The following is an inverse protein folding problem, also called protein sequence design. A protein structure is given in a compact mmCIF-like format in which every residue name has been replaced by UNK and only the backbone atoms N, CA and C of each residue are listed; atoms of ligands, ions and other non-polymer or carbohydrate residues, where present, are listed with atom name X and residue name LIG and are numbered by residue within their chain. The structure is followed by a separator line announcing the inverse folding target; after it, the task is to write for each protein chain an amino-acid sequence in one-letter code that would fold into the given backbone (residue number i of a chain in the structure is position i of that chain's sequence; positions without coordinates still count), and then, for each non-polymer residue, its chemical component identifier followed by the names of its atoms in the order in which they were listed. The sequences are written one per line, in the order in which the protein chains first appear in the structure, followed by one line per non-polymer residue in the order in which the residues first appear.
data_IF_179411729989
#
_entry.id   IF_179411729989
#
_cell.length_a   1.000
_cell.length_b   1.000
_cell.length_c   1.000
_cell.angle_alpha   90.00
_cell.angle_beta   90.00
_cell.angle_gamma   90.00
#
_symmetry.space_group_name_H-M   'P 1'
#
loop_
_entity.id
_entity.type
_entity.pdbx_description
1 polymer ?
#
# COMPACT_ATOMS: atom_id res chain seq x y z
N UNK A 1 19.23 2.50 -20.73
CA UNK A 1 17.85 1.74 -20.73
C UNK A 1 16.79 2.31 -21.37
N UNK A 2 16.96 2.09 -23.00
CA UNK A 2 16.40 2.84 -24.45
C UNK A 2 14.89 2.22 -24.47
N UNK A 3 14.35 1.33 -24.09
CA UNK A 3 13.15 0.30 -24.07
C UNK A 3 12.62 -0.01 -23.19
N UNK A 4 12.12 0.33 -21.95
CA UNK A 4 10.97 -0.52 -21.16
C UNK A 4 10.21 -0.49 -21.39
N UNK A 5 9.26 -1.41 -20.88
CA UNK A 5 7.71 -1.74 -21.71
C UNK A 5 6.92 -0.58 -19.98
N UNK A 6 5.98 -0.19 -20.63
CA UNK A 6 5.40 0.48 -20.19
C UNK A 6 3.94 -0.11 -19.47
N UNK A 7 3.98 -0.97 -19.85
CA UNK A 7 2.30 -1.87 -18.89
C UNK A 7 3.00 -2.46 -18.11
N UNK A 8 1.77 -1.91 -17.10
CA UNK A 8 2.12 -2.32 -15.64
C UNK A 8 2.66 -4.21 -15.31
N UNK A 9 3.11 -4.37 -14.60
CA UNK A 9 3.66 -5.91 -14.40
C UNK A 9 4.03 -6.35 -15.32
N UNK A 10 4.85 -5.21 -15.98
CA UNK A 10 5.39 -6.00 -17.48
C UNK A 10 6.80 -5.93 -16.95
N UNK A 11 7.75 -7.13 -17.93
CA UNK A 11 9.19 -7.48 -17.21
C UNK A 11 9.85 -6.79 -19.13
N UNK A 12 11.04 -5.61 -19.17
CA UNK A 12 12.02 -5.97 -19.61
C UNK A 12 13.22 -6.43 -19.13
N UNK A 13 13.73 -7.38 -19.96
CA UNK A 13 15.33 -7.86 -19.71
C UNK A 13 16.45 -7.98 -20.88
N UNK A 14 17.64 -8.05 -20.56
CA UNK A 14 18.68 -8.01 -21.31
C UNK A 14 19.84 -8.86 -20.69
N UNK A 15 20.55 -8.94 -20.82
CA UNK A 15 22.15 -9.87 -20.44
C UNK A 15 22.37 -8.80 -19.18
N UNK A 16 22.16 -7.75 -19.03
CA UNK A 16 22.48 -6.99 -17.55
C UNK A 16 21.78 -6.60 -16.35
N UNK A 17 19.97 -6.76 -16.98
CA UNK A 17 19.12 -6.61 -15.71
C UNK A 17 18.02 -7.32 -16.19
N UNK A 18 17.63 -6.97 -15.23
CA UNK A 18 16.10 -7.37 -15.45
C UNK A 18 14.92 -6.02 -14.63
N UNK A 19 14.57 -5.20 -15.82
CA UNK A 19 13.80 -4.10 -15.06
C UNK A 19 11.90 -4.79 -15.03
N UNK A 20 11.32 -4.27 -14.11
CA UNK A 20 9.36 -4.57 -13.58
C UNK A 20 9.23 -3.24 -13.92
N UNK A 21 7.80 -3.01 -14.74
CA UNK A 21 7.22 -1.66 -14.44
C UNK A 21 6.21 -2.06 -13.33
N UNK A 22 6.55 -1.20 -12.16
CA UNK A 22 5.52 -1.20 -11.04
C UNK A 22 4.32 -0.60 -10.98
N UNK A 23 3.40 -1.12 -10.79
CA UNK A 23 1.76 -0.60 -10.58
C UNK A 23 1.96 1.58 -10.07
N UNK A 24 1.45 2.04 -10.96
CA UNK A 24 1.17 3.24 -10.33
C UNK A 24 0.80 4.27 -11.84
N UNK A 25 0.20 5.51 -11.62
CA UNK A 25 -0.01 6.48 -12.59
C UNK A 25 1.71 6.76 -13.28
N UNK A 26 2.51 7.68 -12.59
CA UNK A 26 3.94 7.89 -12.60
C UNK A 26 4.27 6.16 -12.77
N UNK A 27 5.37 5.75 -14.14
CA UNK A 27 5.99 5.35 -14.76
C UNK A 27 7.07 5.08 -13.69
N UNK A 28 7.13 3.71 -12.59
CA UNK A 28 8.32 3.21 -11.57
C UNK A 28 8.72 2.49 -12.13
N UNK A 29 9.85 1.67 -11.89
CA UNK A 29 10.79 0.42 -12.08
C UNK A 29 11.53 -0.38 -11.24
N UNK A 30 11.24 -0.86 -10.96
CA UNK A 30 12.40 -2.08 -9.92
C UNK A 30 13.25 -2.82 -10.89
N UNK A 31 14.57 -2.70 -10.53
CA UNK A 31 15.43 -2.96 -11.94
C UNK A 31 16.65 -3.95 -10.92
N UNK A 32 16.83 -5.34 -10.86
CA UNK A 32 17.39 -6.45 -10.29
C UNK A 32 18.53 -6.61 -11.83
N UNK A 33 20.35 -6.46 -11.49
CA UNK A 33 21.19 -6.18 -11.85
C UNK A 33 22.36 -7.05 -10.85
N UNK A 34 23.41 -7.30 -11.79
CA UNK A 34 24.67 -7.75 -10.87
C UNK A 34 25.19 -6.62 -10.04
N UNK A 35 25.83 -6.70 -9.04
CA UNK A 35 26.72 -5.83 -8.53
C UNK A 35 27.19 -4.55 -9.86
N UNK A 36 28.14 -5.52 -10.38
CA UNK A 36 29.27 -4.57 -11.43
C UNK A 36 28.26 -3.81 -12.21
N UNK A 37 26.87 -4.69 -12.90
CA UNK A 37 26.64 -3.84 -13.83
C UNK A 37 25.59 -2.72 -12.79
N UNK A 38 25.09 -2.86 -11.93
CA UNK A 38 24.27 -1.49 -10.76
C UNK A 38 25.33 -0.67 -11.14
N UNK A 39 26.49 -0.09 -10.47
CA UNK A 39 27.52 0.56 -10.70
C UNK A 39 27.61 1.11 -12.14
N UNK A 40 27.45 0.13 -13.17
CA UNK A 40 27.96 1.10 -14.79
C UNK A 40 26.37 1.66 -14.62
N UNK A 41 25.41 1.55 -14.53
CA UNK A 41 23.88 1.61 -14.74
C UNK A 41 23.65 3.01 -14.01
N UNK A 42 23.75 2.90 -12.89
CA UNK A 42 24.28 3.94 -11.52
C UNK A 42 24.72 5.37 -12.28
N UNK A 43 25.95 5.17 -12.63
CA UNK A 43 27.05 6.33 -13.40
C UNK A 43 26.08 6.49 -14.75
N UNK A 44 25.55 6.09 -15.54
CA UNK A 44 24.59 6.42 -16.46
C UNK A 44 23.58 7.10 -16.05
N UNK A 45 22.65 6.90 -15.22
CA UNK A 45 21.76 7.41 -14.65
C UNK A 45 22.16 8.85 -14.10
N UNK A 46 22.94 8.89 -13.71
CA UNK A 46 23.43 9.85 -12.40
C UNK A 46 23.43 11.25 -13.39
N UNK A 47 23.45 11.31 -14.92
CA UNK A 47 24.21 12.72 -15.39
C UNK A 47 22.89 12.82 -15.53
N UNK A 48 21.48 12.35 -16.28
CA UNK A 48 20.36 12.82 -16.89
C UNK A 48 19.06 12.39 -15.17
N UNK A 49 18.94 11.93 -14.15
CA UNK A 49 18.56 11.97 -12.98
C UNK A 49 18.57 12.43 -12.08
N UNK A 50 17.87 12.68 -11.01
CA UNK A 50 18.28 12.88 -9.23
C UNK A 50 17.86 11.79 -8.59
N UNK A 51 19.33 11.49 -8.03
CA UNK A 51 19.24 10.44 -7.06
C UNK A 51 18.28 10.96 -5.69
N UNK A 52 17.03 10.04 -4.88
CA UNK A 52 16.17 10.68 -3.91
C UNK A 52 16.36 9.37 -2.63
N UNK A 53 15.65 9.38 -1.67
CA UNK A 53 15.13 8.54 -0.64
C UNK A 53 14.23 7.96 -0.99
N UNK A 54 14.78 6.14 -0.19
CA UNK A 54 13.57 5.46 -0.77
C UNK A 54 12.10 5.60 -0.21
N UNK A 55 12.00 7.05 0.99
CA UNK A 55 10.67 7.15 1.98
C UNK A 55 10.17 8.11 0.49
N UNK A 56 10.09 8.51 -1.01
CA UNK A 56 9.81 9.03 -1.63
C UNK A 56 9.09 7.59 -2.85
N UNK A 57 9.65 6.05 -2.57
CA UNK A 57 8.92 5.49 -3.37
C UNK A 57 8.14 4.49 -2.48
N UNK A 58 8.00 4.43 -1.18
CA UNK A 58 7.18 4.74 -0.05
C UNK A 58 6.04 5.16 -0.25
N UNK A 59 5.87 6.65 -0.21
CA UNK A 59 5.28 7.38 -0.56
C UNK A 59 3.97 7.07 -1.86
N UNK A 60 4.97 7.00 -2.97
CA UNK A 60 4.01 6.41 -4.63
C UNK A 60 3.68 4.90 -4.15
N UNK A 61 3.49 4.48 -3.19
CA UNK A 61 3.43 2.68 -3.05
C UNK A 61 2.09 3.26 -2.02
N UNK A 62 2.52 4.09 -1.30
CA UNK A 62 1.19 4.73 -0.36
C UNK A 62 -0.05 5.59 -1.35
N UNK A 63 -0.02 6.16 -2.22
CA UNK A 63 -0.50 7.21 -2.92
C UNK A 63 -1.10 5.98 -4.11
N UNK A 64 -0.47 5.44 -4.27
CA UNK A 64 -1.13 3.56 -5.41
C UNK A 64 -1.68 2.97 -4.80
N UNK A 65 -2.09 2.63 -3.37
CA UNK A 65 -2.91 2.02 -2.91
C UNK A 65 -1.82 0.61 -2.60
N UNK A 66 -0.96 0.55 -2.69
CA UNK A 66 0.28 -0.68 -2.61
C UNK A 66 0.71 -0.67 -1.34
N UNK A 67 -0.05 -1.85 -0.24
CA UNK A 67 0.47 -1.57 0.88
C UNK A 67 1.65 -2.74 1.08
N UNK A 68 2.60 -2.22 2.14
CA UNK A 68 3.90 -2.63 2.58
C UNK A 68 3.91 -3.40 3.92
N UNK A 69 3.63 -4.59 4.06
CA UNK A 69 3.35 -5.16 5.53
C UNK A 69 4.78 -5.31 6.25
N UNK A 70 5.25 -4.53 7.60
CA UNK A 70 6.29 -4.12 7.99
C UNK A 70 5.95 -4.39 9.11
N UNK A 71 7.02 -5.16 10.49
CA UNK A 71 7.37 -5.38 11.47
C UNK A 71 6.32 -5.30 12.85
N UNK A 72 5.48 -4.15 12.51
CA UNK A 72 4.78 -3.29 13.30
C UNK A 72 3.22 -4.07 12.85
N UNK A 73 2.92 -4.57 11.62
CA UNK A 73 1.38 -4.89 11.40
C UNK A 73 1.47 -6.15 11.02
N UNK A 74 2.76 -7.05 11.09
CA UNK A 74 2.92 -8.50 10.60
C UNK A 74 1.69 -9.00 11.37
N UNK A 75 1.24 -9.97 10.24
CA UNK A 75 0.01 -11.21 10.70
C UNK A 75 -0.65 -10.50 11.43
N UNK A 76 -1.25 -9.15 11.40
CA UNK A 76 -2.25 -8.52 11.85
C UNK A 76 -3.49 -8.59 10.37
N UNK A 77 -3.46 -8.39 9.64
CA UNK A 77 -4.25 -8.96 7.77
C UNK A 77 -4.44 -9.81 7.30
N UNK A 78 -5.77 -10.51 6.83
CA UNK A 78 -5.24 -11.43 5.64
C UNK A 78 -5.21 -10.63 4.93
N UNK A 79 -5.16 -11.33 3.87
CA UNK A 79 -4.77 -10.90 2.22
C UNK A 79 -5.59 -10.08 1.41
N UNK A 80 -6.89 -10.33 1.72
CA UNK A 80 -8.17 -9.27 1.32
C UNK A 80 -8.12 -8.02 1.89
N UNK A 81 -7.94 -8.15 3.53
CA UNK A 81 -8.00 -6.43 3.72
C UNK A 81 -6.82 -5.88 3.54
N UNK A 82 -5.70 -6.41 2.67
CA UNK A 82 -4.89 -5.28 1.96
C UNK A 82 -4.93 -5.26 0.89
N UNK A 83 -6.40 -5.69 0.09
CA UNK A 83 -6.34 -5.69 -1.31
C UNK A 83 -5.59 -6.53 -2.29
N UNK A 84 -5.04 -7.22 -1.43
CA UNK A 84 -3.95 -8.05 -2.44
C UNK A 84 -4.72 -8.61 -3.32
N UNK A 85 -5.82 -9.17 -3.54
CA UNK A 85 -6.36 -9.77 -4.86
C UNK A 85 -6.65 -8.49 -5.91
N UNK A 86 -6.89 -7.53 -6.01
CA UNK A 86 -7.34 -6.39 -6.34
C UNK A 86 -6.24 -5.65 -6.95
N UNK A 87 -4.64 -5.99 -6.28
CA UNK A 87 -3.20 -6.14 -7.18
C UNK A 87 -2.67 -6.93 -7.41
N UNK A 88 -3.61 -8.00 -7.97
CA UNK A 88 -2.73 -8.91 -8.41
C UNK A 88 -1.61 -9.62 -6.95
N UNK A 89 -1.64 -9.40 -6.30
CA UNK A 89 -0.66 -9.76 -5.18
C UNK A 89 -1.06 -11.38 -4.54
N UNK A 90 -2.75 -11.91 -4.88
CA UNK A 90 -2.82 -12.85 -4.68
C UNK A 90 -3.36 -13.85 -5.74
N UNK A 91 -3.15 -15.06 -6.22
CA UNK A 91 -3.31 -16.16 -7.24
C UNK A 91 -4.46 -17.42 -6.89
N UNK A 92 -5.80 -17.63 -7.06
CA UNK A 92 -6.79 -18.81 -6.65
C UNK A 92 -6.11 -19.50 -7.32
N UNK A 93 -5.60 -19.88 -8.66
CA UNK A 93 -5.35 -20.98 -9.57
C UNK A 93 -3.95 -21.71 -9.38
N UNK A 94 -2.80 -21.03 -8.41
CA UNK A 94 -1.67 -21.67 -8.32
C UNK A 94 -1.93 -22.78 -7.54
N UNK A 95 -1.07 -23.57 -7.57
CA UNK A 95 -1.39 -24.88 -6.15
C UNK A 95 -1.32 -24.38 -4.60
N UNK A 96 -1.39 -25.43 -4.01
CA UNK A 96 -1.46 -25.17 -2.54
C UNK A 96 -0.31 -24.29 -1.89
N UNK A 97 -0.84 -23.76 -0.87
CA UNK A 97 0.32 -23.46 0.48
C UNK A 97 -0.10 -23.14 1.81
N UNK A 98 0.57 -22.64 2.76
CA UNK A 98 0.06 -22.74 3.99
C UNK A 98 -0.86 -21.44 4.65
N UNK A 99 -2.01 -21.84 5.03
CA UNK A 99 -3.18 -20.44 5.21
C UNK A 99 -4.04 -20.61 4.05
N UNK A 100 -4.09 -21.25 2.70
CA UNK A 100 -4.82 -20.38 1.82
C UNK A 100 -5.70 -20.86 1.98
N UNK A 101 -6.65 -22.19 2.87
CA UNK A 101 -7.80 -22.24 2.93
C UNK A 101 -9.08 -21.07 3.74
N UNK A 102 -8.06 -20.45 4.71
CA UNK A 102 -8.55 -18.49 5.09
C UNK A 102 -9.00 -17.61 4.03
N UNK A 103 -7.72 -17.97 2.85
CA UNK A 103 -7.94 -16.79 1.96
C UNK A 103 -8.92 -17.01 0.65
N UNK A 104 -9.09 -18.26 0.31
CA UNK A 104 -9.64 -19.02 -0.37
C UNK A 104 -11.19 -18.94 -0.18
N UNK A 105 -11.51 -19.17 1.71
CA UNK A 105 -12.94 -19.07 2.39
C UNK A 105 -13.56 -18.24 2.15
N UNK A 106 -12.42 -16.63 2.52
CA UNK A 106 -13.09 -15.65 2.59
C UNK A 106 -13.42 -14.74 0.88
N UNK A 107 -12.37 -15.07 -0.19
CA UNK A 107 -12.73 -14.86 -1.72
C UNK A 107 -14.39 -15.25 -2.09
N UNK A 108 -14.42 -16.90 -1.69
CA UNK A 108 -15.54 -17.66 -1.89
C UNK A 108 -16.80 -17.63 -1.38
N UNK A 109 -17.03 -17.72 -0.08
CA UNK A 109 -18.03 -17.35 1.09
C UNK A 109 -17.97 -16.68 1.77
N UNK A 110 -17.19 -15.27 1.91
CA UNK A 110 -16.97 -14.18 2.96
C UNK A 110 -17.30 -13.55 2.16
N UNK A 111 -17.76 -12.30 3.45
CA UNK A 111 -18.19 -10.87 2.87
C UNK A 111 -16.97 -10.22 3.87
N UNK A 112 -16.21 -9.55 2.98
CA UNK A 112 -15.33 -8.88 3.65
C UNK A 112 -15.49 -7.51 3.99
N UNK A 113 -15.27 -7.39 5.43
CA UNK A 113 -15.83 -6.31 6.12
C UNK A 113 -14.91 -5.04 6.58
N UNK A 114 -13.35 -5.66 5.86
CA UNK A 114 -12.03 -4.36 5.90
C UNK A 114 -11.79 -4.44 4.71
N UNK A 115 -11.39 -3.54 4.17
CA UNK A 115 -10.13 -3.05 3.26
C UNK A 115 -9.15 -1.70 3.32
N UNK A 116 -8.04 -1.84 2.44
CA UNK A 116 -7.12 -0.66 2.81
C UNK A 116 -7.52 0.02 1.92
N UNK A 117 -7.52 1.11 2.25
CA UNK A 117 -7.98 2.50 2.09
C UNK A 117 -6.77 3.44 2.07
N UNK A 118 -6.82 4.40 1.10
CA UNK A 118 -5.63 5.77 1.57
C UNK A 118 -6.56 6.92 2.17
N UNK A 119 -5.69 7.15 3.10
CA UNK A 119 -6.04 8.55 3.76
C UNK A 119 -5.40 9.26 4.19
N UNK A 120 -5.81 10.71 3.87
CA UNK A 120 -5.14 12.07 4.68
C UNK A 120 -5.66 11.76 6.12
N UNK A 121 -4.38 12.66 6.97
CA UNK A 121 -3.55 12.71 8.29
C UNK A 121 -3.64 14.09 8.29
N UNK A 122 -4.40 14.86 9.31
CA UNK A 122 -3.45 15.93 9.84
C UNK A 122 -3.58 15.78 11.55
N UNK A 123 -2.24 15.84 11.75
CA UNK A 123 -2.12 15.67 13.51
C UNK A 123 -0.41 16.32 14.19
N UNK A 124 -0.63 17.38 15.23
CA UNK A 124 0.46 17.13 15.88
C UNK A 124 1.20 16.28 16.05
N UNK A 125 0.59 15.11 16.18
CA UNK A 125 1.02 14.26 16.97
C UNK A 125 1.62 13.24 15.23
N UNK A 126 3.22 12.62 15.32
CA UNK A 126 3.18 11.66 13.99
C UNK A 126 2.65 10.47 14.31
N UNK A 127 1.64 10.15 13.18
CA UNK A 127 1.00 8.79 13.45
C UNK A 127 1.92 8.30 12.84
N UNK A 128 1.99 6.21 12.98
CA UNK A 128 2.97 5.32 12.57
C UNK A 128 2.25 3.84 12.24
N UNK A 129 2.97 3.77 11.54
CA UNK A 129 2.24 2.01 11.48
C UNK A 129 1.81 1.31 12.32
N UNK A 130 0.78 0.75 12.59
CA UNK A 130 0.33 -0.62 13.94
C UNK A 130 -0.55 0.76 14.45
N UNK A 131 -0.52 1.91 14.56
CA UNK A 131 -1.71 2.53 15.05
C UNK A 131 -3.05 2.62 14.58
N UNK A 132 -3.80 2.40 15.92
CA UNK A 132 -5.83 2.17 15.83
C UNK A 132 -6.10 3.55 15.44
N UNK A 133 -7.37 3.30 14.21
CA UNK A 133 -8.44 3.81 14.29
C UNK A 133 -9.41 3.73 14.96
N UNK A 134 -10.31 4.78 15.44
CA UNK A 134 -11.59 4.38 16.26
C UNK A 134 -12.28 5.26 15.53
N UNK A 135 -13.89 4.76 15.42
CA UNK A 135 -15.03 5.99 15.36
C UNK A 135 -15.65 6.14 16.68
N UNK A 136 -16.82 7.09 16.50
CA UNK A 136 -17.39 7.42 18.07
C UNK A 136 -17.00 8.76 18.80
N UNK A 137 -17.42 8.79 19.82
CA UNK A 137 -17.36 10.16 20.49
C UNK A 137 -16.28 9.72 21.64
N UNK A 138 -15.65 10.63 21.87
CA UNK A 138 -14.33 10.11 23.36
C UNK A 138 -14.81 8.82 24.41
N UNK A 139 -15.79 8.63 24.83
CA UNK A 139 -16.39 7.86 25.37
C UNK A 139 -16.69 6.51 25.19
N UNK A 140 -16.94 6.68 23.93
CA UNK A 140 -17.19 5.40 23.05
C UNK A 140 -16.55 4.70 21.66
N UNK A 141 -15.00 4.82 21.71
CA UNK A 141 -14.08 4.23 21.21
C UNK A 141 -13.95 3.10 20.61
N UNK A 142 -14.93 2.86 19.12
CA UNK A 142 -14.77 1.46 18.78
C UNK A 142 -13.67 1.46 17.84
N UNK A 143 -12.88 -0.03 18.05
CA UNK A 143 -11.80 0.03 17.28
C UNK A 143 -12.38 -0.17 15.50
N UNK A 144 -11.97 0.49 14.86
CA UNK A 144 -12.52 0.57 13.26
C UNK A 144 -11.54 0.20 12.13
N UNK A 145 -9.55 0.65 12.91
CA UNK A 145 -9.04 0.09 11.96
C UNK A 145 -7.46 0.19 12.39
N UNK A 146 -6.23 -0.01 11.23
CA UNK A 146 -4.94 0.27 11.66
C UNK A 146 -4.43 0.59 10.43
N UNK A 147 -3.38 2.00 11.23
CA UNK A 147 -2.37 2.78 10.02
C UNK A 147 -1.52 1.31 9.27
N UNK A 148 -1.29 1.10 8.06
CA UNK A 148 -0.47 0.20 7.59
C UNK A 148 0.53 0.41 7.20
N UNK A 149 0.74 2.00 6.17
CA UNK A 149 1.91 2.55 6.00
C UNK A 149 1.97 4.00 5.79
N UNK A 150 2.71 4.97 6.66
CA UNK A 150 2.48 6.30 6.72
C UNK A 150 3.25 6.92 5.99
N UNK A 151 3.21 8.40 5.37
CA UNK A 151 4.17 8.88 5.27
C UNK A 151 4.12 10.39 5.35
N UNK A 152 5.09 11.43 5.78
CA UNK A 152 4.80 12.89 6.20
C UNK A 152 5.16 13.15 5.04
N UNK A 153 3.55 14.58 4.46
CA UNK A 153 4.13 14.93 2.91
C UNK A 153 4.30 16.60 3.49
N UNK A 154 3.92 17.19 4.63
CA UNK A 154 4.19 18.39 5.13
C UNK A 154 4.10 18.39 6.39
N UNK A 155 4.70 19.56 7.18
CA UNK A 155 4.17 19.97 8.65
C UNK A 155 3.02 19.13 9.10
N UNK A 156 2.84 18.68 9.62
CA UNK A 156 1.86 17.96 10.24
C UNK A 156 0.84 17.26 9.13
N UNK A 157 0.88 17.17 7.98
CA UNK A 157 0.11 16.64 7.33
C UNK A 157 0.86 14.92 6.96
N UNK A 158 0.27 13.98 6.98
CA UNK A 158 0.42 12.96 6.17
C UNK A 158 -0.73 12.15 5.38
N UNK A 159 0.25 11.04 4.27
CA UNK A 159 -0.94 10.04 3.92
C UNK A 159 -0.33 9.15 4.28
N UNK A 160 -1.51 8.20 4.62
CA UNK A 160 -1.21 6.88 4.92
C UNK A 160 -2.16 5.56 3.82
N UNK A 161 -1.76 4.72 4.03
CA UNK A 161 -2.48 3.13 3.96
C UNK A 161 -3.18 2.83 5.02
N UNK A 162 -4.74 2.48 5.32
CA UNK A 162 -5.20 2.09 6.87
C UNK A 162 -6.25 1.12 6.18
N UNK A 163 -6.17 -0.31 6.90
CA UNK A 163 -7.25 -1.01 6.69
C UNK A 163 -8.30 -0.73 7.59
N UNK A 164 -9.52 -0.55 7.23
CA UNK A 164 -10.62 0.06 7.72
C UNK A 164 -11.52 -1.13 7.62
N UNK A 165 -13.03 -0.99 8.42
CA UNK A 165 -14.01 -1.04 8.17
C UNK A 165 -14.75 -0.42 6.83
N UNK A 166 -15.28 -1.10 6.16
CA UNK A 166 -16.06 -0.22 4.89
C UNK A 166 -16.77 0.51 5.38
N UNK A 167 -17.94 0.12 6.75
CA UNK A 167 -18.89 0.92 7.15
C UNK A 167 -18.37 2.32 8.03
N UNK A 168 -17.22 1.99 8.41
CA UNK A 168 -16.53 3.23 9.01
C UNK A 168 -15.90 4.35 8.17
N UNK A 169 -14.72 3.69 6.72
CA UNK A 169 -14.32 4.52 6.12
C UNK A 169 -15.66 5.47 4.79
N UNK A 170 -16.65 5.36 5.07
CA UNK A 170 -18.29 6.07 4.67
C UNK A 170 -18.09 6.97 5.53
N UNK A 171 -17.90 6.66 6.48
CA UNK A 171 -18.07 7.96 7.76
C UNK A 171 -17.02 8.63 8.31
N UNK A 172 -17.89 10.32 8.26
CA UNK A 172 -16.23 11.10 8.10
C UNK A 172 -16.20 11.31 9.68
N UNK A 173 -16.08 10.44 10.60
CA UNK A 173 -16.13 10.16 11.83
C UNK A 173 -14.86 9.62 12.05
N UNK A 174 -13.75 8.96 11.45
CA UNK A 174 -12.64 8.29 11.60
C UNK A 174 -11.98 9.25 12.83
N UNK A 175 -10.75 8.75 13.83
CA UNK A 175 -9.86 9.64 14.35
C UNK A 175 -8.83 8.36 14.88
N UNK A 176 -7.45 8.65 14.96
CA UNK A 176 -6.65 8.40 16.03
C UNK A 176 -7.26 8.09 17.63
N UNK A 177 -6.74 6.92 17.77
CA UNK A 177 -7.41 6.09 19.03
C UNK A 177 -6.66 7.27 19.94
N UNK A 178 -5.28 7.07 20.02
CA UNK A 178 -4.36 8.20 21.21
C UNK A 178 -3.82 9.15 20.43
N UNK A 179 -4.63 9.71 19.75
CA UNK A 179 -3.92 11.48 19.26
C UNK A 179 -4.94 11.91 18.95
N UNK A 180 -5.05 13.49 18.66
CA UNK A 180 -6.03 14.24 17.90
C UNK A 180 -5.60 14.62 16.77
N UNK A 181 -6.20 14.45 15.51
CA UNK A 181 -5.99 13.91 14.48
C UNK A 181 -7.62 14.35 13.57
N UNK A 182 -7.44 15.13 12.45
CA UNK A 182 -8.25 15.62 11.22
C UNK A 182 -8.16 14.30 9.91
N UNK A 183 -9.06 12.97 10.06
CA UNK A 183 -8.97 12.46 9.13
C UNK A 183 -9.87 12.27 7.63
N UNK A 184 -9.29 12.20 6.69
CA UNK A 184 -10.44 12.67 5.47
C UNK A 184 -9.77 10.64 4.68
N UNK A 185 -10.36 9.97 4.36
CA UNK A 185 -10.60 9.01 3.19
C UNK A 185 -10.19 9.57 1.84
N UNK A 186 -9.58 8.85 1.25
CA UNK A 186 -9.20 9.15 -0.07
C UNK A 186 -9.82 7.91 -1.20
N UNK A 187 -9.78 8.11 -2.39
CA UNK A 187 -10.43 7.25 -3.75
C UNK A 187 -8.72 6.96 -3.64
N UNK A 188 -9.34 5.17 -4.08
CA UNK A 188 -8.93 3.82 -4.56
C UNK A 188 -8.04 3.84 -6.05
N UNK A 189 -6.78 4.37 -6.53
CA UNK A 189 -6.76 4.24 -8.01
C UNK A 189 -6.98 3.24 -8.57
N UNK A 190 -7.84 1.86 -7.94
CA UNK A 190 -8.42 0.87 -8.40
C UNK A 190 -10.16 0.72 -7.90
N UNK A 191 -10.94 -0.29 -8.46
CA UNK A 191 -11.92 -0.08 -7.99
C UNK A 191 -11.79 -1.54 -7.08
N UNK A 192 -12.90 -0.85 -6.21
CA UNK A 192 -13.49 -1.93 -4.95
C UNK A 192 -14.65 -2.71 -6.02
N UNK A 193 -13.99 -4.34 -6.04
CA UNK A 193 -15.26 -4.98 -6.85
C UNK A 193 -16.07 -5.10 -5.44
N UNK A 194 -17.71 -4.86 -6.04
CA UNK A 194 -19.01 -5.43 -5.67
C UNK A 194 -18.90 -7.09 -5.28
N UNK A 195 -18.38 -7.23 -4.12
CA UNK A 195 -18.53 -8.86 -3.62
C UNK A 195 -20.52 -9.07 -3.71
N UNK A 196 -20.32 -10.06 -4.89
CA UNK A 196 -21.84 -10.63 -5.36
C UNK A 196 -21.75 -11.65 -4.01
#
# INVERSE_FOLDING_TARGET
IDKLNTTVDSVSQNDDYIAIRVAGEIPRYEIFCSLEHATALWESLSDKTRATNSAYWDYLNISNGLPFIDSNTREEFVPQMANMELINGVSFEKGCYTGQEIVARTHYLGKQKRRTYPIKIISDTPPKAGDQLATGTSTENQYTGTLVNVYQTAKNEYEALAVIQIKAAESDKLKLKDADAEITVLELPYPLEDQK
#
